data_IF_242733806879
#
_entry.id   IF_242733806879
#
_cell.length_a   1.000
_cell.length_b   1.000
_cell.length_c   1.000
_cell.angle_alpha   90.00
_cell.angle_beta   90.00
_cell.angle_gamma   90.00
#
_symmetry.space_group_name_H-M   'P 1'
#
loop_
_entity.id
_entity.type
_entity.pdbx_description
1 polymer ?
#
# COMPACT_ATOMS: atom_id res chain seq x y z
N UNK A 1 9.45 -9.44 12.08
CA UNK A 1 9.32 -8.24 11.99
C UNK A 1 8.00 -7.95 12.19
N UNK A 2 7.31 -8.08 10.50
CA UNK A 2 5.87 -7.60 10.23
C UNK A 2 4.71 -8.64 11.23
N UNK A 3 4.69 -9.77 12.17
CA UNK A 3 3.61 -10.28 12.46
C UNK A 3 3.68 -9.66 14.33
N UNK A 4 4.92 -9.05 14.85
CA UNK A 4 4.85 -8.04 15.87
C UNK A 4 4.35 -7.02 15.32
N UNK A 5 4.01 -5.90 14.18
CA UNK A 5 3.68 -5.09 14.04
C UNK A 5 2.03 -5.32 13.91
N UNK A 6 1.92 -6.21 13.49
CA UNK A 6 0.38 -6.73 13.61
C UNK A 6 0.04 -6.90 14.67
N UNK A 7 0.60 -7.92 15.68
CA UNK A 7 0.18 -8.39 16.77
C UNK A 7 -0.37 -6.78 17.79
N UNK A 8 0.61 -5.63 17.50
CA UNK A 8 0.74 -4.49 18.50
C UNK A 8 -0.30 -3.25 17.61
N UNK A 9 -0.71 -3.53 16.78
CA UNK A 9 -1.84 -2.97 16.38
C UNK A 9 -3.20 -3.65 16.64
N UNK A 10 -3.15 -4.89 16.48
CA UNK A 10 -4.12 -6.00 17.13
C UNK A 10 -4.62 -5.27 18.42
N UNK A 11 -3.83 -5.17 19.21
CA UNK A 11 -3.68 -4.92 20.85
C UNK A 11 -4.17 -3.57 20.95
N UNK A 12 -3.75 -2.80 20.34
CA UNK A 12 -4.06 -1.58 20.37
C UNK A 12 -5.28 -0.84 19.42
N UNK A 13 -5.72 -1.26 18.48
CA UNK A 13 -6.97 -1.52 18.00
C UNK A 13 -8.25 -1.72 18.93
N UNK A 14 -7.74 -2.86 19.38
CA UNK A 14 -9.05 -3.73 21.22
C UNK A 14 -9.20 -2.57 22.02
N UNK A 15 -7.38 -1.79 21.91
CA UNK A 15 -7.87 -1.10 23.51
C UNK A 15 -8.38 0.38 23.08
N UNK A 16 -8.29 1.27 21.81
CA UNK A 16 -8.49 2.52 21.60
C UNK A 16 -9.58 2.65 20.25
N UNK A 17 -10.05 1.14 20.11
CA UNK A 17 -11.21 1.56 19.06
C UNK A 17 -10.69 2.52 18.25
N UNK A 18 -10.04 3.25 17.91
CA UNK A 18 -9.82 4.33 16.81
C UNK A 18 -9.84 3.85 15.16
N UNK A 19 -10.50 4.77 14.01
CA UNK A 19 -10.74 4.36 13.15
C UNK A 19 -8.89 4.27 12.45
N UNK A 20 -8.22 5.41 12.51
CA UNK A 20 -6.60 5.33 11.98
C UNK A 20 -6.02 3.97 12.61
N UNK A 21 -6.18 3.65 13.50
CA UNK A 21 -5.41 2.71 14.03
C UNK A 21 -6.15 1.03 13.39
N UNK A 22 -7.19 0.81 12.76
CA UNK A 22 -8.00 -0.05 12.56
C UNK A 22 -7.24 0.08 10.73
N UNK A 23 -7.28 1.45 10.46
CA UNK A 23 -6.55 1.39 8.98
C UNK A 23 -5.33 0.84 8.78
N UNK A 24 -4.32 0.64 9.53
CA UNK A 24 -3.06 1.05 9.97
C UNK A 24 -2.95 -0.78 10.56
N UNK A 25 -3.63 -1.33 11.48
CA UNK A 25 -4.38 -2.78 11.52
C UNK A 25 -3.89 -3.47 10.08
N UNK A 26 -5.26 -3.14 9.12
CA UNK A 26 -5.30 -3.49 8.24
C UNK A 26 -4.10 -3.57 7.17
N UNK A 27 -3.63 -2.55 6.67
CA UNK A 27 -2.38 -2.31 6.13
C UNK A 27 -1.33 -3.08 6.47
N UNK A 28 -1.12 -3.06 7.82
CA UNK A 28 0.01 -4.00 7.92
C UNK A 28 -0.01 -5.78 8.25
N UNK A 29 -1.85 -6.00 8.14
CA UNK A 29 -1.66 -7.66 7.75
C UNK A 29 -1.61 -7.27 6.10
N UNK A 30 -2.12 -6.93 5.39
CA UNK A 30 -2.20 -7.04 4.01
C UNK A 30 -0.48 -6.61 3.97
N UNK A 31 0.48 -5.94 4.39
CA UNK A 31 1.69 -6.36 4.05
C UNK A 31 1.96 -7.34 4.53
N UNK A 32 1.74 -7.95 5.99
CA UNK A 32 2.36 -9.10 6.25
C UNK A 32 2.10 -10.19 4.94
N UNK A 33 0.81 -10.43 4.81
CA UNK A 33 0.21 -11.44 3.46
C UNK A 33 0.77 -10.94 2.15
N UNK A 34 1.46 -9.81 2.15
CA UNK A 34 2.16 -9.58 0.54
C UNK A 34 3.47 -10.19 0.98
N UNK A 35 4.20 -10.11 1.51
CA UNK A 35 5.37 -10.82 1.89
C UNK A 35 5.13 -12.41 1.91
N UNK A 36 4.05 -12.61 2.52
CA UNK A 36 4.09 -14.45 2.29
C UNK A 36 4.02 -14.70 1.11
N UNK A 37 3.76 -14.02 0.26
CA UNK A 37 2.84 -14.54 -1.32
C UNK A 37 4.38 -13.92 -1.75
N UNK A 38 5.08 -12.88 -1.58
CA UNK A 38 6.06 -12.58 -2.29
C UNK A 38 7.48 -13.52 -2.14
N UNK A 39 7.06 -14.65 -0.81
CA UNK A 39 8.67 -15.58 -0.54
C UNK A 39 7.90 -16.71 -0.73
N UNK A 40 6.45 -16.95 -0.78
CA UNK A 40 5.92 -18.55 -1.55
C UNK A 40 6.31 -17.97 -3.07
N UNK A 41 5.99 -17.09 -3.50
CA UNK A 41 6.24 -16.99 -5.29
C UNK A 41 7.75 -17.28 -5.27
N UNK A 42 8.25 -16.67 -4.48
CA UNK A 42 10.21 -16.74 -4.89
C UNK A 42 10.72 -18.51 -4.68
N UNK A 43 10.12 -18.69 -3.90
CA UNK A 43 10.40 -20.38 -3.94
C UNK A 43 9.66 -21.68 -4.62
N UNK A 44 8.47 -20.99 -5.30
CA UNK A 44 8.06 -21.69 -6.59
C UNK A 44 8.70 -21.41 -7.86
N UNK A 45 9.51 -20.56 -8.14
CA UNK A 45 10.26 -20.04 -9.05
C UNK A 45 11.31 -20.60 -8.74
N UNK A 46 12.03 -20.81 -7.63
CA UNK A 46 13.77 -21.96 -7.21
C UNK A 46 13.71 -22.86 -7.71
N UNK A 47 12.42 -23.48 -7.63
CA UNK A 47 12.25 -25.05 -7.57
C UNK A 47 11.37 -25.25 -9.19
N UNK A 48 11.21 -24.72 -10.13
CA UNK A 48 10.50 -24.98 -11.17
C UNK A 48 11.11 -25.96 -12.07
N UNK A 49 12.52 -26.05 -12.34
CA UNK A 49 12.29 -27.36 -13.01
C UNK A 49 12.97 -28.52 -12.79
N UNK A 50 11.08 -28.94 -12.23
CA UNK A 50 10.81 -29.96 -11.71
C UNK A 50 8.96 -29.96 -11.88
N UNK A 51 8.62 -29.53 -12.06
CA UNK A 51 6.64 -28.98 -12.03
C UNK A 51 6.55 -28.49 -13.32
N UNK A 52 6.08 -28.80 -14.29
CA UNK A 52 5.19 -28.84 -15.25
C UNK A 52 3.58 -28.55 -14.55
N UNK A 53 3.29 -29.05 -13.93
CA UNK A 53 2.00 -29.06 -12.80
C UNK A 53 1.55 -27.63 -12.42
N UNK A 54 2.27 -26.82 -12.84
CA UNK A 54 2.42 -25.50 -11.80
C UNK A 54 2.04 -24.46 -12.35
N UNK A 55 1.41 -24.49 -13.95
CA UNK A 55 0.72 -23.12 -14.21
C UNK A 55 -0.14 -22.85 -13.25
N UNK A 56 -1.40 -23.38 -13.29
CA UNK A 56 -1.86 -22.65 -12.15
C UNK A 56 -1.77 -22.28 -10.71
N UNK A 57 -0.94 -22.78 -10.11
CA UNK A 57 -0.22 -22.32 -8.89
C UNK A 57 0.15 -21.01 -9.60
N UNK A 58 0.85 -20.89 -10.15
CA UNK A 58 1.82 -19.38 -10.78
C UNK A 58 0.34 -18.61 -10.73
N UNK A 59 0.14 -18.47 -11.83
CA UNK A 59 -1.60 -17.78 -12.06
C UNK A 59 -2.49 -16.91 -10.53
N UNK A 60 -2.27 -18.23 -9.92
CA UNK A 60 -3.16 -17.59 -8.72
C UNK A 60 -2.19 -17.12 -7.37
N UNK A 61 -0.74 -17.53 -7.49
CA UNK A 61 0.13 -16.77 -6.62
C UNK A 61 0.20 -15.14 -7.24
N UNK A 62 0.08 -15.22 -8.92
CA UNK A 62 0.17 -13.47 -9.76
C UNK A 62 -1.34 -12.97 -9.26
N UNK A 63 -2.48 -13.40 -9.22
CA UNK A 63 -3.54 -12.60 -9.09
C UNK A 63 -3.35 -12.44 -7.47
N UNK A 64 -2.96 -13.23 -6.84
CA UNK A 64 -2.53 -12.94 -5.26
C UNK A 64 -1.80 -11.65 -4.92
N UNK A 65 -0.70 -11.78 -5.75
CA UNK A 65 0.34 -10.63 -5.44
C UNK A 65 -0.31 -9.41 -5.85
N UNK A 66 -0.90 -9.46 -7.12
CA UNK A 66 -1.26 -7.72 -7.32
C UNK A 66 -3.21 -7.23 -6.60
N UNK A 67 -3.66 -8.60 -6.52
CA UNK A 67 -4.20 -7.84 -5.45
C UNK A 67 -4.04 -7.67 -3.71
N UNK A 68 -3.19 -8.03 -3.43
CA UNK A 68 -2.38 -7.73 -2.15
C UNK A 68 -1.59 -5.76 -2.47
N UNK A 69 -1.25 -5.94 -3.70
CA UNK A 69 -0.31 -4.84 -4.39
C UNK A 69 -1.44 -3.32 -4.04
N UNK A 70 -2.31 -3.98 -4.69
CA UNK A 70 -3.95 -3.45 -5.00
C UNK A 70 -4.26 -2.57 -3.92
N UNK A 71 -5.13 -4.00 -2.72
CA UNK A 71 -5.26 -3.52 -1.76
C UNK A 71 -4.48 -2.28 -0.56
N UNK A 72 -2.99 -2.83 -0.67
CA UNK A 72 -2.37 -1.99 -0.12
C UNK A 72 -2.02 -0.47 -0.80
N UNK A 73 -2.38 -0.55 -1.78
CA UNK A 73 -2.44 1.47 -2.47
C UNK A 73 -4.02 1.93 -1.99
N UNK A 74 -5.16 0.92 -1.41
CA UNK A 74 -6.60 1.44 -1.12
C UNK A 74 -6.38 1.81 0.02
N UNK A 75 -5.65 0.75 1.30
CA UNK A 75 -5.48 1.38 2.61
C UNK A 75 -4.62 2.46 2.55
N UNK A 76 -3.35 2.63 1.58
CA UNK A 76 -2.68 4.33 1.36
C UNK A 76 -4.42 5.53 1.71
N UNK A 77 -4.49 4.99 0.69
CA UNK A 77 -5.53 5.98 0.34
C UNK A 77 -6.52 6.53 1.56
N UNK A 78 -6.99 5.28 2.03
CA UNK A 78 -7.78 5.31 3.34
C UNK A 78 -7.30 6.00 4.36
N UNK A 79 -6.04 5.66 4.43
CA UNK A 79 -5.24 6.35 5.68
C UNK A 79 -4.94 8.24 5.24
N UNK A 80 -4.78 8.21 4.18
CA UNK A 80 -4.22 9.84 4.11
C UNK A 80 -5.83 10.30 3.77
N UNK A 81 -6.56 10.23 3.76
CA UNK A 81 -8.36 10.69 4.23
C UNK A 81 -8.49 11.03 5.53
N UNK A 82 -7.99 10.26 6.03
CA UNK A 82 -8.52 9.82 7.76
C UNK A 82 -7.60 10.72 7.70
N UNK A 83 -5.83 11.44 7.71
CA UNK A 83 -5.31 11.89 8.19
C UNK A 83 -5.65 13.47 7.55
N UNK A 84 -6.26 13.52 6.90
CA UNK A 84 -6.98 14.76 6.18
C UNK A 84 -7.59 15.66 6.77
N UNK A 85 -8.68 14.70 6.79
CA UNK A 85 -10.15 14.96 7.56
C UNK A 85 -10.04 15.18 8.95
N UNK A 86 -8.69 14.86 9.71
CA UNK A 86 -8.61 14.90 10.78
C UNK A 86 -7.39 16.47 11.09
N UNK A 87 -6.36 16.99 10.47
CA UNK A 87 -5.96 17.92 9.81
C UNK A 87 -6.35 19.22 9.29
N UNK A 88 -7.37 18.88 8.79
CA UNK A 88 -7.69 20.09 7.68
C UNK A 88 -8.74 20.39 8.37
N UNK A 89 -9.34 21.57 8.19
CA UNK A 89 -10.07 22.46 8.30
C UNK A 89 -11.27 23.17 7.05
N UNK A 90 -12.07 22.77 6.25
CA UNK A 90 -12.38 23.14 5.22
C UNK A 90 -13.61 23.79 5.66
N UNK A 91 -14.33 25.09 5.12
CA UNK A 91 -15.79 25.96 5.45
C UNK A 91 -16.29 25.43 4.11
N UNK A 92 -16.21 24.01 4.26
CA UNK A 92 -17.44 23.34 3.13
C UNK A 92 -18.38 22.22 4.10
N UNK A 93 -19.57 22.36 3.65
CA UNK A 93 -20.04 21.15 4.51
C UNK A 93 -20.32 19.88 4.00
N UNK A 94 -19.82 19.45 2.73
CA UNK A 94 -19.98 18.04 2.65
C UNK A 94 -18.46 17.68 3.27
N UNK A 95 -17.38 18.83 3.25
CA UNK A 95 -15.86 17.87 3.98
C UNK A 95 -16.40 18.36 5.61
N UNK A 96 -17.07 19.13 6.60
CA UNK A 96 -17.93 18.70 7.42
C UNK A 96 -18.74 17.36 7.65
N UNK A 97 -20.04 17.14 7.01
CA UNK A 97 -20.37 15.66 6.97
C UNK A 97 -19.53 14.72 6.76
N UNK A 98 -18.21 14.54 6.13
CA UNK A 98 -17.63 13.60 6.10
C UNK A 98 -16.46 13.18 6.93
N UNK A 99 -16.68 14.32 7.11
CA UNK A 99 -15.46 14.43 8.98
C UNK A 99 -16.23 13.45 10.31
N UNK A 100 -17.44 14.15 9.85
CA UNK A 100 -18.53 13.38 10.90
C UNK A 100 -18.79 11.81 10.77
N UNK A 101 -18.71 11.66 9.78
CA UNK A 101 -19.32 10.07 9.61
C UNK A 101 -17.81 9.19 9.35
N UNK A 102 -16.92 9.59 9.23
CA UNK A 102 -15.58 9.06 8.35
C UNK A 102 -15.34 7.45 9.15
N UNK A 103 -15.20 7.90 10.37
CA UNK A 103 -15.61 6.81 11.35
C UNK A 103 -16.03 5.84 11.43
N UNK A 104 -17.17 5.73 10.78
CA UNK A 104 -18.49 4.84 10.82
C UNK A 104 -18.13 4.58 9.66
N UNK A 105 -17.55 5.05 8.80
CA UNK A 105 -17.66 4.50 6.98
C UNK A 105 -16.44 3.62 6.89
N UNK A 106 -15.78 3.72 8.05
CA UNK A 106 -13.92 3.22 7.71
C UNK A 106 -14.20 1.64 7.64
N UNK A 107 -14.87 0.45 8.10
CA UNK A 107 -15.00 -0.42 8.54
C UNK A 107 -15.63 -1.21 6.68
N UNK A 108 -16.55 0.02 6.72
CA UNK A 108 -17.32 -0.10 5.31
C UNK A 108 -16.17 0.00 4.22
N UNK A 109 -15.24 0.92 3.99
CA UNK A 109 -14.30 1.36 2.78
C UNK A 109 -13.24 0.38 2.69
N UNK A 110 -13.01 -0.53 4.42
CA UNK A 110 -12.18 -1.17 3.98
C UNK A 110 -13.05 -2.59 3.11
N UNK A 111 -13.61 -3.26 3.44
CA UNK A 111 -14.57 -4.04 2.74
C UNK A 111 -14.77 -3.64 1.14
N UNK A 112 -15.21 -2.44 1.17
CA UNK A 112 -15.37 -2.34 -0.24
C UNK A 112 -14.30 -2.03 -1.58
N UNK A 113 -13.14 -1.71 -0.35
CA UNK A 113 -11.53 -2.15 -1.03
C UNK A 113 -11.63 -3.40 -1.29
N UNK A 114 -11.62 -4.29 -0.77
CA UNK A 114 -11.57 -6.29 -0.34
C UNK A 114 -12.24 -6.11 -1.65
N UNK A 115 -13.69 -6.02 -1.54
CA UNK A 115 -14.05 -6.49 -2.84
C UNK A 115 -13.83 -5.98 -4.33
N UNK A 116 -13.66 -4.91 -4.27
CA UNK A 116 -13.15 -3.95 -5.21
C UNK A 116 -11.72 -4.57 -5.74
N UNK A 117 -10.89 -4.56 -5.33
CA UNK A 117 -9.76 -5.21 -5.76
C UNK A 117 -9.65 -6.85 -5.93
N UNK A 118 -10.75 -7.62 -5.28
CA UNK A 118 -10.56 -9.23 -6.04
C UNK A 118 -11.30 -8.72 -7.12
N UNK A 119 -12.73 -8.15 -7.16
CA UNK A 119 -13.49 -8.03 -8.62
C UNK A 119 -12.61 -7.81 -10.08
N UNK A 120 -11.58 -6.55 -9.89
CA UNK A 120 -10.35 -6.28 -10.40
C UNK A 120 -9.32 -7.51 -10.94
N UNK A 121 -8.94 -8.29 -9.61
CA UNK A 121 -8.12 -9.63 -10.36
C UNK A 121 -8.70 -10.37 -10.51
N UNK A 122 -9.84 -10.67 -10.47
CA UNK A 122 -10.31 -11.83 -10.84
C UNK A 122 -10.07 -12.43 -12.34
N UNK A 123 -10.26 -11.75 -13.17
CA UNK A 123 -10.16 -11.66 -14.34
C UNK A 123 -8.47 -12.38 -14.70
N UNK A 124 -8.06 -11.97 -13.96
CA UNK A 124 -6.19 -12.64 -14.37
C UNK A 124 -6.24 -14.12 -14.29
N UNK A 125 -7.01 -14.82 -13.40
CA UNK A 125 -7.30 -15.99 -13.66
C UNK A 125 -7.94 -17.33 -15.20
N UNK A 126 -8.57 -15.73 -15.53
CA UNK A 126 -8.88 -16.76 -16.94
C UNK A 126 -8.19 -15.78 -18.31
N UNK A 127 -7.15 -14.55 -18.28
CA UNK A 127 -6.25 -13.31 -18.89
C UNK A 127 -5.05 -13.79 -19.12
N UNK A 128 -4.69 -14.55 -18.16
CA UNK A 128 -3.18 -14.94 -17.96
C UNK A 128 -2.92 -16.41 -18.53
N UNK A 129 -2.39 -16.37 -20.12
CA UNK A 129 -2.11 -17.37 -20.58
C UNK A 129 -0.20 -17.56 -20.41
N UNK A 130 -0.04 -18.64 -20.28
CA UNK A 130 1.26 -18.99 -20.07
C UNK A 130 1.70 -19.56 -21.05
N UNK A 131 2.66 -18.91 -22.41
CA UNK A 131 2.54 -19.75 -23.45
C UNK A 131 4.49 -20.15 -23.24
N UNK A 132 4.73 -21.40 -23.45
CA UNK A 132 5.90 -21.85 -23.61
C UNK A 132 6.34 -21.77 -25.29
N UNK A 133 7.50 -21.10 -25.63
CA UNK A 133 8.27 -20.69 -26.71
C UNK A 133 9.26 -21.92 -26.81
N UNK A 134 9.42 -22.92 -28.05
CA UNK A 134 10.30 -23.63 -28.58
C UNK A 134 11.35 -23.99 -27.38
N UNK A 135 11.78 -24.72 -26.87
CA UNK A 135 12.92 -25.68 -26.24
C UNK A 135 13.32 -24.26 -25.12
N UNK A 136 13.08 -23.23 -25.16
CA UNK A 136 13.52 -22.34 -23.46
C UNK A 136 11.83 -22.31 -23.34
N UNK A 137 12.18 -22.48 -21.39
CA UNK A 137 11.25 -22.18 -20.26
C UNK A 137 10.69 -20.67 -19.94
N UNK A 138 10.35 -20.29 -21.13
CA UNK A 138 10.60 -18.76 -20.98
C UNK A 138 8.57 -18.61 -21.04
N UNK A 139 8.55 -18.62 -19.74
CA UNK A 139 7.12 -17.87 -19.39
C UNK A 139 6.95 -16.54 -19.84
N UNK A 140 6.24 -16.34 -20.99
CA UNK A 140 5.41 -14.97 -21.54
C UNK A 140 3.78 -15.13 -20.87
N UNK A 141 3.67 -14.09 -20.33
CA UNK A 141 2.55 -13.31 -19.37
C UNK A 141 1.32 -12.76 -21.04
N UNK A 142 0.47 -13.03 -21.66
CA UNK A 142 0.33 -12.78 -22.55
C UNK A 142 -1.15 -12.45 -22.16
N UNK A 143 -1.27 -10.87 -21.10
CA UNK A 143 -2.64 -10.27 -21.05
C UNK A 143 -3.17 -9.75 -21.86
N UNK A 144 -4.61 -9.78 -21.46
CA UNK A 144 -5.28 -8.66 -22.63
C UNK A 144 -5.08 -7.35 -22.49
N UNK A 145 -4.53 -6.31 -23.32
CA UNK A 145 -4.46 -4.85 -23.04
C UNK A 145 -5.63 -4.06 -22.28
N UNK A 146 -6.95 -3.86 -22.53
CA UNK A 146 -8.26 -3.48 -22.07
C UNK A 146 -7.71 -3.63 -20.60
N UNK A 147 -7.77 -5.21 -20.25
CA UNK A 147 -7.41 -5.44 -18.64
C UNK A 147 -6.32 -4.56 -17.49
N UNK A 148 -5.23 -4.65 -18.35
CA UNK A 148 -4.47 -4.20 -17.67
C UNK A 148 -4.45 -2.64 -17.78
N UNK A 149 -4.87 -1.89 -18.83
CA UNK A 149 -5.22 -0.29 -18.72
C UNK A 149 -6.30 -0.21 -17.37
N UNK A 150 -7.30 -0.88 -17.97
CA UNK A 150 -8.69 -0.82 -16.30
C UNK A 150 -7.79 -1.18 -15.43
N UNK A 151 -6.71 -2.00 -14.79
CA UNK A 151 -6.16 -2.72 -13.78
C UNK A 151 -5.33 -1.14 -12.98
N UNK A 152 -4.65 -0.50 -14.34
CA UNK A 152 -3.99 1.03 -13.90
C UNK A 152 -4.83 1.75 -13.56
N UNK A 153 -5.46 2.08 -14.50
CA UNK A 153 -6.41 3.04 -13.62
C UNK A 153 -7.05 2.88 -12.98
N UNK A 154 -7.95 2.15 -12.27
CA UNK A 154 -8.58 1.59 -11.06
C UNK A 154 -7.51 1.48 -9.71
N UNK A 155 -6.71 0.42 -9.97
CA UNK A 155 -5.81 -0.23 -8.86
C UNK A 155 -4.62 0.73 -8.33
N UNK A 156 -4.09 1.99 -9.60
CA UNK A 156 -2.80 2.59 -9.15
C UNK A 156 -3.35 3.85 -9.15
N UNK A 157 -3.59 4.41 -10.75
CA UNK A 157 -3.64 5.69 -10.73
C UNK A 157 -4.71 6.39 -9.50
N UNK A 158 -6.15 5.98 -9.34
CA UNK A 158 -7.13 6.39 -8.72
C UNK A 158 -7.06 6.85 -7.17
N UNK A 159 -6.43 5.78 -6.69
CA UNK A 159 -5.89 5.68 -5.20
C UNK A 159 -4.45 6.84 -5.51
N UNK A 160 -4.22 6.74 -6.11
CA UNK A 160 -2.48 7.60 -5.95
C UNK A 160 -3.36 9.08 -5.97
N UNK A 161 -3.80 9.62 -6.99
CA UNK A 161 -4.15 11.11 -6.86
C UNK A 161 -5.12 10.85 -5.98
N UNK A 162 -6.15 10.05 -5.30
CA UNK A 162 -6.87 10.80 -4.30
C UNK A 162 -5.46 11.12 -2.92
N UNK A 163 -4.71 9.83 -2.97
CA UNK A 163 -3.84 10.29 -1.74
C UNK A 163 -2.87 11.37 -1.90
N UNK A 164 -2.65 11.91 -3.08
CA UNK A 164 -1.63 12.86 -3.44
C UNK A 164 -2.38 13.79 -3.29
N UNK A 165 -3.70 14.42 -3.32
CA UNK A 165 -4.47 15.53 -3.24
C UNK A 165 -4.80 15.62 -1.78
N UNK A 166 -4.60 14.69 -1.31
CA UNK A 166 -4.91 14.05 0.36
C UNK A 166 -4.04 14.62 1.41
N UNK A 167 -2.33 14.21 0.66
CA UNK A 167 -1.17 15.00 1.44
C UNK A 167 -1.06 16.51 1.05
N UNK A 168 -1.12 17.06 -0.67
CA UNK A 168 -1.28 18.00 -0.34
C UNK A 168 -1.82 19.10 0.30
N UNK A 169 -3.61 18.59 0.11
CA UNK A 169 -4.25 19.38 1.56
C UNK A 169 -3.74 19.46 2.97
N UNK A 170 -3.18 18.09 3.51
CA UNK A 170 -2.82 17.94 4.65
C UNK A 170 -1.15 19.23 5.09
N UNK A 171 -0.29 19.13 4.07
CA UNK A 171 1.47 20.00 3.88
C UNK A 171 0.44 21.42 3.98
N UNK A 172 -0.10 21.80 3.09
CA UNK A 172 -1.04 23.09 2.93
C UNK A 172 -1.43 23.35 4.35
N UNK A 173 -2.39 23.15 4.67
CA UNK A 173 -3.27 23.34 5.95
C UNK A 173 -1.79 23.31 7.11
N UNK A 174 -1.15 22.54 7.03
CA UNK A 174 -0.01 22.49 8.17
C UNK A 174 1.14 23.37 7.69
N UNK A 175 1.27 23.83 6.94
CA UNK A 175 2.20 25.05 6.29
C UNK A 175 1.44 26.59 7.05
N UNK A 176 0.17 26.69 6.51
CA UNK A 176 -0.82 27.68 6.84
C UNK A 176 -0.53 27.93 8.72
N UNK A 177 -0.96 26.97 9.60
CA UNK A 177 -0.29 26.53 10.32
C UNK A 177 0.46 27.18 11.46
N UNK A 178 1.75 26.47 10.79
CA UNK A 178 3.19 27.30 11.51
C UNK A 178 3.46 28.66 10.82
N UNK A 179 2.80 28.77 9.90
CA UNK A 179 2.86 30.57 9.81
C UNK A 179 2.45 31.29 10.26
N UNK A 180 1.02 31.06 11.36
CA UNK A 180 0.11 31.87 11.76
C UNK A 180 0.54 31.38 13.22
N UNK A 181 1.09 30.73 13.78
CA UNK A 181 2.05 30.43 14.80
C UNK A 181 3.07 31.26 14.96
N UNK A 182 4.13 31.13 13.87
CA UNK A 182 5.34 31.62 13.62
C UNK A 182 5.05 33.75 13.88
N UNK A 183 4.01 33.71 13.16
CA UNK A 183 3.53 35.50 13.36
C UNK A 183 2.76 35.82 14.80
N UNK A 184 2.53 35.05 15.51
CA UNK A 184 1.89 35.53 16.81
C UNK A 184 2.69 35.14 18.25
N UNK A 185 3.84 35.00 18.25
CA UNK A 185 5.20 34.59 18.96
C UNK A 185 4.57 33.96 20.31
N UNK A 186 3.32 32.93 20.31
CA UNK A 186 2.57 32.19 21.30
C UNK A 186 3.93 30.57 21.30
N UNK A 187 4.43 30.80 22.19
CA UNK A 187 5.18 29.36 22.62
C UNK A 187 3.98 28.11 22.87
N UNK A 188 3.39 28.20 21.77
CA UNK A 188 2.25 26.75 21.67
C UNK A 188 2.63 25.52 20.65
N UNK A 189 2.33 24.21 21.77
CA UNK A 189 2.07 23.18 21.66
C UNK A 189 3.41 22.47 20.60
N UNK A 190 4.52 22.91 20.46
CA UNK A 190 5.84 21.96 19.94
C UNK A 190 5.43 20.76 19.47
N UNK A 191 5.29 19.82 20.60
CA UNK A 191 4.71 18.29 20.69
C UNK A 191 3.78 17.68 19.68
N UNK A 192 2.24 18.55 19.49
CA UNK A 192 1.31 18.12 18.36
C UNK A 192 1.70 18.49 16.61
N UNK A 193 2.16 19.24 16.36
CA UNK A 193 2.90 19.82 15.59
C UNK A 193 3.88 19.01 14.81
N UNK A 194 4.59 18.43 15.41
CA UNK A 194 6.06 17.30 15.03
C UNK A 194 5.26 16.14 15.32
N UNK A 195 4.32 15.82 16.02
CA UNK A 195 3.67 14.39 15.41
C UNK A 195 3.44 14.40 14.05
N UNK A 196 2.03 15.48 13.86
CA UNK A 196 1.89 16.06 12.83
C UNK A 196 2.65 16.16 11.64
N UNK A 197 3.65 16.57 11.37
CA UNK A 197 5.01 16.71 10.23
C UNK A 197 5.44 15.15 10.42
N UNK A 198 5.35 14.72 11.37
CA UNK A 198 6.26 13.38 11.61
C UNK A 198 5.05 12.04 10.48
N UNK A 199 3.53 12.42 10.71
CA UNK A 199 2.78 11.26 10.07
C UNK A 199 2.58 11.99 8.67
N UNK A 200 2.54 12.87 8.52
CA UNK A 200 2.44 13.47 6.76
C UNK A 200 4.33 13.21 5.99
N UNK A 201 5.33 13.17 6.95
CA UNK A 201 6.53 12.29 6.42
C UNK A 201 6.10 11.34 5.96
N UNK A 202 5.70 10.55 6.99
CA UNK A 202 5.60 9.06 6.74
C UNK A 202 4.81 8.71 5.34
N UNK A 203 3.58 9.43 5.23
CA UNK A 203 2.32 9.21 3.87
C UNK A 203 3.03 10.09 2.64
N UNK A 204 4.23 10.70 2.53
CA UNK A 204 4.84 11.38 1.36
C UNK A 204 5.99 9.87 1.10
N UNK A 205 6.79 9.73 2.06
CA UNK A 205 7.21 8.43 2.28
C UNK A 205 6.84 6.85 1.40
N UNK A 206 5.61 6.75 1.94
CA UNK A 206 4.81 5.41 1.09
C UNK A 206 4.25 6.14 -0.07
N UNK A 207 3.69 7.73 -0.26
CA UNK A 207 3.54 7.96 -1.71
C UNK A 207 4.81 7.53 -2.60
N UNK A 208 5.56 7.89 -2.31
CA UNK A 208 7.20 7.54 -3.44
C UNK A 208 7.09 6.47 -3.58
N UNK A 209 7.04 5.56 -2.46
CA UNK A 209 7.31 3.73 -2.49
C UNK A 209 6.17 3.49 -3.64
N UNK A 210 5.26 3.68 -3.39
CA UNK A 210 3.47 3.35 -4.17
C UNK A 210 4.14 3.82 -5.60
N UNK A 211 4.10 5.12 -5.75
CA UNK A 211 4.52 5.71 -6.78
C UNK A 211 5.37 4.94 -7.59
N UNK A 212 6.80 4.25 -7.37
CA UNK A 212 7.88 3.38 -7.71
C UNK A 212 7.04 2.61 -8.04
N UNK A 213 6.54 1.48 -7.37
CA UNK A 213 6.00 0.41 -7.16
C UNK A 213 4.98 0.34 -8.58
N UNK A 214 4.16 1.40 -8.26
CA UNK A 214 3.33 1.38 -9.81
C UNK A 214 3.47 1.83 -11.23
N UNK A 215 5.18 2.17 -11.40
CA UNK A 215 6.10 2.47 -12.46
C UNK A 215 6.40 1.03 -12.92
N UNK A 216 6.69 0.49 -11.77
CA UNK A 216 7.42 -0.47 -11.68
C UNK A 216 6.96 -2.02 -12.48
N UNK A 217 5.89 -2.18 -11.79
CA UNK A 217 4.63 -3.05 -11.69
C UNK A 217 4.35 -3.20 -13.40
N UNK A 218 3.99 -2.00 -13.56
CA UNK A 218 3.07 -1.36 -15.42
C UNK A 218 4.54 -2.06 -16.28
N UNK A 219 5.83 -1.30 -15.94
CA UNK A 219 6.78 -2.11 -16.83
C UNK A 219 6.42 -3.37 -16.78
N UNK A 220 7.08 -3.95 -15.73
CA UNK A 220 6.84 -5.12 -15.69
C UNK A 220 5.56 -6.27 -16.37
N UNK A 221 4.29 -5.66 -16.72
CA UNK A 221 3.31 -6.50 -17.43
C UNK A 221 3.65 -5.40 -18.93
N UNK A 222 4.17 -4.36 -19.33
CA UNK A 222 4.60 -4.39 -20.72
C UNK A 222 5.92 -5.36 -21.09
N UNK A 223 6.70 -5.54 -20.63
CA UNK A 223 8.23 -6.20 -20.44
C UNK A 223 7.71 -7.28 -21.05
N UNK A 224 7.26 -8.52 -20.47
CA UNK A 224 6.80 -9.80 -21.31
C UNK A 224 6.52 -9.72 -22.86
N UNK A 225 6.32 -8.39 -23.00
CA UNK A 225 6.48 -8.43 -24.86
C UNK A 225 8.02 -8.41 -25.13
N UNK A 226 8.60 -7.04 -24.46
CA UNK A 226 9.71 -6.56 -24.86
C UNK A 226 11.35 -6.42 -24.47
N UNK A 227 11.28 -6.42 -23.08
CA UNK A 227 12.44 -5.82 -21.91
C UNK A 227 13.11 -7.45 -21.36
N UNK A 228 12.87 -8.57 -21.90
CA UNK A 228 13.54 -9.81 -20.97
C UNK A 228 13.69 -9.89 -19.54
N UNK A 229 14.32 -11.01 -19.06
CA UNK A 229 14.53 -11.66 -17.68
C UNK A 229 15.05 -10.71 -16.80
N UNK A 230 15.72 -9.66 -17.27
CA UNK A 230 16.92 -8.53 -16.13
C UNK A 230 15.34 -7.36 -15.74
N UNK A 231 14.56 -6.90 -16.90
CA UNK A 231 13.41 -6.24 -16.26
C UNK A 231 12.49 -6.88 -15.07
N UNK A 232 12.16 -8.15 -15.45
CA UNK A 232 11.38 -8.96 -14.54
C UNK A 232 12.30 -9.73 -12.96
N UNK A 233 13.29 -9.69 -13.04
CA UNK A 233 14.19 -9.66 -12.31
C UNK A 233 14.14 -8.68 -11.17
N UNK A 234 14.91 -7.46 -11.96
CA UNK A 234 14.17 -6.11 -11.34
C UNK A 234 13.11 -5.93 -10.32
N UNK A 235 12.22 -6.31 -11.40
CA UNK A 235 10.92 -5.67 -10.62
C UNK A 235 10.69 -6.23 -9.35
N UNK A 236 10.60 -7.77 -9.41
CA UNK A 236 10.45 -8.59 -8.30
C UNK A 236 11.38 -8.68 -7.35
N UNK A 237 13.28 -7.97 -7.11
CA UNK A 237 13.58 -7.43 -6.50
C UNK A 237 13.27 -5.90 -5.92
N UNK A 238 12.74 -5.66 -6.84
CA UNK A 238 11.48 -4.14 -6.03
C UNK A 238 10.93 -4.67 -5.59
N UNK A 239 9.95 -5.18 -5.54
CA UNK A 239 8.18 -5.72 -5.02
C UNK A 239 9.01 -6.27 -3.61
N UNK A 240 10.19 -6.85 -3.33
CA UNK A 240 10.19 -7.66 -1.91
C UNK A 240 11.20 -6.54 -1.46
N UNK A 241 11.97 -5.51 -1.96
CA UNK A 241 12.46 -4.20 -1.15
C UNK A 241 11.00 -3.47 -0.49
N UNK A 242 10.01 -3.53 -1.03
CA UNK A 242 8.59 -2.32 -0.98
C UNK A 242 8.11 -3.21 0.25
N UNK A 243 7.87 -3.72 0.02
CA UNK A 243 7.13 -4.78 1.57
C UNK A 243 8.04 -4.75 2.65
N UNK A 244 9.67 -4.69 2.61
CA UNK A 244 10.42 -4.44 3.61
C UNK A 244 10.44 -2.60 3.94
N UNK A 245 10.52 -2.32 3.09
CA UNK A 245 10.26 -0.76 3.32
C UNK A 245 9.03 -0.25 4.11
N UNK A 246 7.87 -0.44 3.65
CA UNK A 246 6.41 -0.59 4.17
C UNK A 246 6.46 -0.78 6.09
N UNK A 247 7.32 -2.14 6.42
CA UNK A 247 7.40 -2.48 7.31
C UNK A 247 8.15 -1.14 8.15
N UNK A 248 9.43 -0.82 7.47
CA UNK A 248 10.06 0.19 8.70
C UNK A 248 9.22 1.69 8.58
N UNK A 249 8.51 1.80 7.52
CA UNK A 249 7.74 3.45 7.71
C UNK A 249 6.12 2.97 8.78
N UNK A 250 5.96 1.64 8.65
CA UNK A 250 4.61 1.60 10.41
C UNK A 250 5.48 1.61 11.41
N UNK A 251 6.72 1.19 11.58
CA UNK A 251 7.91 1.39 12.54
C UNK A 251 8.78 2.93 12.79
N UNK A 252 8.81 3.69 12.11
CA UNK A 252 9.05 4.70 12.18
C UNK A 252 8.08 6.06 12.38
N UNK A 253 6.59 5.61 12.22
CA UNK A 253 5.51 6.63 11.90
C UNK A 253 4.74 6.01 13.30
N UNK A 254 5.11 4.96 13.78
CA UNK A 254 4.83 4.80 15.67
C UNK A 254 5.64 4.96 16.70
N UNK A 255 6.04 6.27 17.11
CA UNK A 255 6.80 6.26 18.74
C UNK A 255 6.84 5.31 19.35
N UNK A 256 5.86 4.41 19.76
CA UNK A 256 5.49 3.70 21.20
C UNK A 256 6.07 1.90 19.92
N UNK A 257 5.98 1.95 19.00
CA UNK A 257 6.54 0.82 18.15
C UNK A 257 8.00 0.43 18.04
N UNK A 258 8.39 2.44 17.88
CA UNK A 258 9.97 1.82 17.67
C UNK A 258 10.46 2.00 19.12
N UNK A 259 9.52 2.41 20.21
CA UNK A 259 10.63 2.18 21.33
C UNK A 259 10.31 0.83 21.90
N UNK A 260 9.34 0.00 21.71
CA UNK A 260 9.71 -1.11 22.34
C UNK A 260 10.55 -2.18 21.09
N UNK A 261 10.37 -2.12 20.10
CA UNK A 261 11.40 -2.72 19.46
C UNK A 261 12.92 -2.29 20.06
N UNK A 262 13.28 -0.92 20.07
CA UNK A 262 14.71 -0.99 20.25
C UNK A 262 14.62 -0.75 21.73
N UNK A 263 13.67 -1.46 22.84
CA UNK A 263 14.48 -1.67 24.46
C UNK A 263 14.35 -2.90 24.23
N UNK A 264 13.44 -4.22 22.97
CA UNK A 264 13.85 -5.20 23.13
C UNK A 264 14.82 -5.76 22.64
N UNK A 265 15.63 -4.74 22.26
CA UNK A 265 17.31 -5.40 21.60
C UNK A 265 18.21 -4.96 22.87
N UNK A 266 17.98 -4.76 23.63
CA UNK A 266 18.86 -4.65 25.33
C UNK A 266 18.67 -5.89 25.90
#
# INVERSE_FOLDING_TARGET
MNSLIVTEYCRTWKRQNQPGVFILFSSALTNLLLQCSITFGGCLYSFDSYLTFVQEVYVMDFAILYFLIELSFWHATWLSIYYCLKLVNLPCQFFFQLKLHFSTFVPLLLVGSIIGSLLINVPFLWTLQITQIYNMTEYKFAMVYPHIIFNMIVGCCLPFLITFTSIVLCVNSLLRHIMKVKSNEINFQRPQLKAHMGAVKTMVARLILDLILCLGSTVSLMSGLTFGIVVDTACWLYIMVYSTSLSILFILGNPKLKKKLFTSSK
#
